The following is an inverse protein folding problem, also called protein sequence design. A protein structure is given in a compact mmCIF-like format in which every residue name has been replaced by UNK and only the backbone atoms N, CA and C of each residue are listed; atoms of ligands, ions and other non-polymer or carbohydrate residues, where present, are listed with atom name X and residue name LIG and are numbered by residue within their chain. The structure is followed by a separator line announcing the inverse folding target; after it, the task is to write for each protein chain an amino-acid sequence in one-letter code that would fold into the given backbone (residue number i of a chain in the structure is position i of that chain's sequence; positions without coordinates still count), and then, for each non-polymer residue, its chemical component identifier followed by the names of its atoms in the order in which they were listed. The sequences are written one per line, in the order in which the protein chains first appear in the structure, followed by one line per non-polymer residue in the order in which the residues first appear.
data_IF_275477818001
#
_entry.id   IF_275477818001
#
_cell.length_a   1.000
_cell.length_b   1.000
_cell.length_c   1.000
_cell.angle_alpha   90.00
_cell.angle_beta   90.00
_cell.angle_gamma   90.00
#
_symmetry.space_group_name_H-M   'P 1'
#
loop_
_entity.id
_entity.type
_entity.pdbx_description
1 polymer ?
#
# COMPACT_ATOMS: atom_id res chain seq x y z
N UNK A 1 19.49 79.04 -33.66
CA UNK A 1 20.42 77.82 -33.92
C UNK A 1 20.72 77.11 -32.48
N UNK A 2 20.05 76.81 -31.48
CA UNK A 2 20.00 75.69 -30.97
C UNK A 2 20.92 74.98 -30.77
N UNK A 3 21.82 75.75 -29.04
CA UNK A 3 22.95 75.02 -28.39
C UNK A 3 22.40 75.08 -27.00
N UNK A 4 21.09 75.74 -26.96
CA UNK A 4 20.02 75.12 -24.98
C UNK A 4 19.89 73.91 -25.59
N UNK A 5 18.77 73.45 -27.12
CA UNK A 5 18.26 72.51 -26.62
C UNK A 5 19.71 71.18 -27.02
N UNK A 6 20.61 71.03 -27.39
CA UNK A 6 21.47 69.83 -27.54
C UNK A 6 22.11 69.89 -26.35
N UNK A 7 22.25 70.34 -25.30
CA UNK A 7 23.02 70.05 -23.62
C UNK A 7 21.20 69.62 -23.25
N UNK A 8 19.84 70.10 -23.62
CA UNK A 8 19.14 69.86 -23.02
C UNK A 8 18.71 67.93 -23.32
N UNK A 9 18.92 67.70 -23.99
CA UNK A 9 18.92 67.01 -24.92
C UNK A 9 19.64 65.16 -24.57
N UNK A 10 20.99 65.91 -24.84
CA UNK A 10 21.85 64.95 -23.74
C UNK A 10 21.93 64.58 -22.16
N UNK A 11 21.25 65.79 -21.57
CA UNK A 11 21.08 65.18 -19.63
C UNK A 11 19.54 64.22 -19.93
N UNK A 12 18.58 64.39 -20.62
CA UNK A 12 17.59 63.82 -20.91
C UNK A 12 18.08 62.56 -21.68
N UNK A 13 19.38 62.35 -22.11
CA UNK A 13 19.56 60.71 -22.28
C UNK A 13 20.39 60.17 -20.90
N UNK A 14 20.89 61.26 -20.42
CA UNK A 14 21.68 60.57 -19.44
C UNK A 14 20.76 60.17 -18.65
N UNK A 15 19.71 60.91 -18.36
CA UNK A 15 19.01 60.55 -16.86
C UNK A 15 18.21 59.26 -17.52
N UNK A 16 17.45 58.89 -18.99
CA UNK A 16 16.90 57.86 -19.14
C UNK A 16 18.10 56.45 -18.62
N UNK A 17 19.40 56.52 -19.25
CA UNK A 17 20.23 55.27 -18.73
C UNK A 17 20.45 54.98 -17.71
N UNK A 18 20.19 55.96 -16.86
CA UNK A 18 20.63 56.28 -15.31
C UNK A 18 19.02 55.37 -15.00
N UNK A 19 18.11 55.65 -15.15
CA UNK A 19 16.61 54.97 -15.09
C UNK A 19 16.81 53.59 -15.46
N UNK A 20 16.97 53.34 -16.75
CA UNK A 20 17.26 51.78 -17.35
C UNK A 20 17.90 51.29 -16.45
N UNK A 21 19.18 51.20 -15.89
CA UNK A 21 20.32 50.99 -15.41
C UNK A 21 19.93 50.66 -13.97
N UNK A 22 18.96 51.21 -13.17
CA UNK A 22 18.45 51.14 -12.15
C UNK A 22 16.97 50.08 -12.02
N UNK A 23 16.07 50.17 -12.99
CA UNK A 23 15.33 49.10 -13.50
C UNK A 23 15.64 48.18 -13.76
N UNK A 24 16.81 47.90 -14.49
CA UNK A 24 17.77 46.22 -15.02
C UNK A 24 18.24 46.10 -13.32
N UNK A 25 18.66 47.16 -12.57
CA UNK A 25 19.31 45.82 -11.41
C UNK A 25 17.84 46.20 -10.30
N UNK A 26 17.06 46.88 -10.67
CA UNK A 26 15.77 45.96 -9.70
C UNK A 26 15.42 44.85 -10.07
N UNK A 27 15.44 44.29 -11.65
CA UNK A 27 14.76 43.06 -12.17
C UNK A 27 16.08 42.25 -11.47
N UNK A 28 17.04 42.55 -11.56
CA UNK A 28 18.18 41.50 -10.98
C UNK A 28 18.03 41.14 -10.06
N UNK A 29 18.12 41.91 -8.73
CA UNK A 29 17.93 41.84 -7.42
C UNK A 29 16.49 41.01 -6.55
N UNK A 30 15.47 41.18 -7.81
CA UNK A 30 14.35 40.44 -8.03
C UNK A 30 14.04 39.02 -8.03
N UNK A 31 14.74 39.07 -9.09
CA UNK A 31 15.01 37.62 -9.47
C UNK A 31 15.89 37.13 -8.56
N UNK A 32 16.99 37.39 -8.39
CA UNK A 32 17.73 37.14 -7.16
C UNK A 32 17.48 36.10 -5.87
N UNK A 33 16.49 37.22 -5.63
CA UNK A 33 15.53 37.00 -4.07
C UNK A 33 14.56 36.02 -4.70
N UNK A 34 14.07 36.07 -5.55
CA UNK A 34 13.32 34.83 -5.85
C UNK A 34 13.62 33.42 -5.96
N UNK A 35 14.59 33.52 -6.73
CA UNK A 35 15.53 32.33 -7.07
C UNK A 35 15.72 31.84 -5.60
N UNK A 36 16.60 32.79 -4.49
CA UNK A 36 17.14 32.37 -3.56
C UNK A 36 15.71 31.50 -2.46
N UNK A 37 14.61 32.38 -2.40
CA UNK A 37 13.50 31.71 -1.97
C UNK A 37 12.90 30.97 -2.36
N UNK A 38 13.36 30.70 -3.81
CA UNK A 38 12.61 29.20 -3.83
C UNK A 38 13.56 28.53 -3.77
N UNK A 39 14.92 28.51 -3.20
CA UNK A 39 16.08 27.43 -3.28
C UNK A 39 15.86 26.92 -2.18
N UNK A 40 15.75 28.41 -1.01
CA UNK A 40 15.78 27.84 0.33
C UNK A 40 14.30 26.91 0.72
N UNK A 41 13.06 27.52 0.31
CA UNK A 41 11.84 26.81 0.86
C UNK A 41 11.66 25.87 -0.50
N UNK A 42 12.01 25.62 -1.32
CA UNK A 42 11.53 23.92 -2.05
C UNK A 42 12.48 23.34 -2.55
N UNK A 43 13.91 24.01 -2.48
CA UNK A 43 14.77 22.90 -3.22
C UNK A 43 15.79 22.36 -1.45
N UNK A 44 16.21 23.38 -0.83
CA UNK A 44 16.64 22.75 0.72
C UNK A 44 15.07 21.98 1.54
N UNK A 45 15.35 20.51 1.14
CA UNK A 45 14.21 19.74 2.06
C UNK A 45 14.86 19.07 3.35
N UNK A 46 14.18 19.58 4.44
CA UNK A 46 14.25 19.04 5.38
C UNK A 46 13.70 17.32 5.66
N UNK A 47 14.75 16.19 5.90
CA UNK A 47 14.53 14.91 5.84
C UNK A 47 13.03 14.97 6.64
N UNK A 48 12.12 14.14 5.71
CA UNK A 48 11.42 13.98 6.46
C UNK A 48 11.57 12.54 7.60
N UNK A 49 12.04 11.32 6.96
CA UNK A 49 12.15 10.24 7.50
C UNK A 49 13.26 9.68 7.21
N UNK A 50 14.13 10.18 8.38
CA UNK A 50 15.93 10.20 8.73
C UNK A 50 16.12 9.48 10.16
N UNK A 51 15.23 8.23 10.32
CA UNK A 51 15.38 7.85 11.96
C UNK A 51 16.79 6.72 11.88
N UNK A 52 17.01 6.38 13.20
CA UNK A 52 18.04 5.45 13.22
C UNK A 52 17.56 3.67 13.22
N UNK A 53 16.36 3.63 12.66
CA UNK A 53 16.17 2.37 12.48
C UNK A 53 15.04 2.28 11.43
N UNK A 54 15.90 1.43 10.29
CA UNK A 54 14.81 1.37 9.31
C UNK A 54 13.93 0.35 8.53
N UNK A 55 12.98 0.21 7.77
CA UNK A 55 12.37 -0.82 7.70
C UNK A 55 12.69 -2.48 7.77
N UNK A 56 13.78 -2.17 7.34
CA UNK A 56 14.64 -3.51 7.25
C UNK A 56 15.20 -4.09 8.79
N UNK A 57 15.20 -3.09 9.62
CA UNK A 57 15.75 -3.65 11.32
C UNK A 57 14.61 -3.21 11.63
N UNK A 58 13.17 -2.90 11.97
CA UNK A 58 11.74 -3.11 11.87
C UNK A 58 11.79 -4.82 11.47
N UNK A 59 12.11 -5.02 10.07
CA UNK A 59 11.76 -6.55 10.28
C UNK A 59 12.90 -7.43 10.86
N UNK A 60 13.97 -7.58 10.89
CA UNK A 60 14.91 -8.00 11.90
C UNK A 60 14.36 -7.96 13.83
N UNK A 61 13.81 -7.34 14.24
CA UNK A 61 13.28 -7.22 15.18
C UNK A 61 12.01 -8.10 15.43
N UNK A 62 11.43 -8.26 14.46
CA UNK A 62 10.21 -9.03 14.38
C UNK A 62 10.55 -10.60 14.22
N UNK A 63 11.32 -10.80 13.49
CA UNK A 63 11.70 -12.06 13.08
C UNK A 63 12.79 -12.36 13.65
N UNK A 64 13.73 -11.48 14.46
CA UNK A 64 14.60 -12.50 15.56
C UNK A 64 14.31 -12.04 17.02
N UNK A 65 13.50 -11.74 17.22
CA UNK A 65 12.66 -11.52 18.46
C UNK A 65 11.63 -12.37 18.67
N UNK A 66 10.67 -12.04 20.07
CA UNK A 66 9.94 -13.17 20.48
C UNK A 66 9.27 -13.72 19.64
N UNK A 67 8.78 -15.21 18.92
CA UNK A 67 8.02 -15.63 18.14
C UNK A 67 6.55 -14.81 18.29
N UNK A 68 6.03 -14.45 18.61
CA UNK A 68 4.40 -13.99 18.82
C UNK A 68 4.50 -12.70 18.12
N UNK A 69 5.86 -11.32 18.53
CA UNK A 69 5.36 -10.57 17.20
C UNK A 69 5.57 -10.75 16.30
N UNK A 70 5.61 -12.00 15.43
CA UNK A 70 5.30 -12.36 13.61
C UNK A 70 3.79 -12.46 13.70
N UNK A 71 3.18 -12.96 14.68
CA UNK A 71 1.82 -13.12 14.68
C UNK A 71 1.01 -11.97 14.80
N UNK A 72 1.65 -11.33 16.13
CA UNK A 72 0.58 -9.93 16.47
C UNK A 72 1.08 -8.89 15.35
N UNK A 73 2.03 -8.61 14.61
CA UNK A 73 1.94 -7.78 13.59
C UNK A 73 1.97 -8.35 12.05
N UNK A 74 1.86 -9.45 11.79
CA UNK A 74 1.78 -10.04 10.43
C UNK A 74 0.85 -11.13 10.47
N UNK A 75 -0.03 -11.36 11.52
CA UNK A 75 -1.56 -12.32 11.70
C UNK A 75 -0.58 -13.73 11.22
N UNK A 76 0.83 -14.18 11.30
CA UNK A 76 1.09 -15.37 11.16
C UNK A 76 2.04 -16.19 11.95
N UNK A 77 2.39 -17.33 12.05
CA UNK A 77 3.76 -17.67 13.12
C UNK A 77 5.01 -17.08 11.96
N UNK A 78 6.00 -17.09 12.84
CA UNK A 78 7.50 -16.40 12.11
C UNK A 78 7.92 -17.42 10.88
N UNK A 79 7.88 -19.12 10.94
CA UNK A 79 8.15 -19.53 10.03
C UNK A 79 6.79 -19.83 8.79
N UNK A 80 5.62 -19.57 9.05
CA UNK A 80 4.61 -19.92 7.63
C UNK A 80 5.31 -18.18 7.37
N UNK A 81 5.56 -16.54 7.96
CA UNK A 81 6.00 -15.42 7.36
C UNK A 81 7.12 -16.15 6.26
N UNK A 82 8.29 -17.09 6.65
CA UNK A 82 9.16 -16.74 5.76
C UNK A 82 8.99 -17.97 4.70
N UNK A 83 8.06 -19.22 4.79
CA UNK A 83 7.45 -19.61 3.83
C UNK A 83 6.68 -19.01 3.05
N UNK A 84 5.89 -18.06 2.76
CA UNK A 84 5.03 -16.99 2.21
C UNK A 84 5.87 -16.65 1.03
N UNK A 85 7.05 -15.74 2.22
CA UNK A 85 7.94 -14.78 1.15
C UNK A 85 8.99 -16.11 0.27
N UNK A 86 9.02 -16.92 0.68
CA UNK A 86 9.46 -17.92 -0.30
C UNK A 86 9.09 -18.69 -1.32
N UNK A 87 7.26 -18.97 -1.22
CA UNK A 87 6.45 -19.12 -2.40
C UNK A 87 6.36 -17.65 -3.46
N UNK A 88 6.23 -16.40 -2.89
CA UNK A 88 5.93 -14.90 -3.36
C UNK A 88 6.85 -15.47 -4.29
N UNK A 89 8.38 -15.22 -3.80
CA UNK A 89 9.39 -15.41 -4.72
C UNK A 89 9.71 -16.22 -6.06
N UNK A 90 8.57 -17.44 -5.92
CA UNK A 90 8.34 -18.31 -7.04
C UNK A 90 7.42 -17.84 -7.94
N UNK A 91 6.59 -16.80 -7.52
CA UNK A 91 5.45 -15.90 -8.40
C UNK A 91 6.08 -14.57 -8.95
N UNK A 92 7.71 -14.84 -8.93
CA UNK A 92 8.51 -13.64 -9.43
C UNK A 92 8.48 -12.14 -8.57
N UNK A 93 7.84 -12.08 -7.37
CA UNK A 93 8.45 -11.21 -6.31
C UNK A 93 10.05 -11.22 -6.48
N UNK A 94 10.26 -9.82 -6.25
CA UNK A 94 11.80 -9.52 -5.89
C UNK A 94 12.20 -8.44 -5.26
N UNK A 95 13.41 -8.35 -4.62
CA UNK A 95 13.91 -7.17 -3.99
C UNK A 95 14.08 -6.12 -4.76
N UNK A 96 13.88 -4.85 -4.45
CA UNK A 96 14.21 -3.94 -4.88
C UNK A 96 15.73 -3.30 -4.38
N UNK A 97 16.34 -2.19 -5.34
CA UNK A 97 17.52 -1.45 -4.54
C UNK A 97 17.04 -1.32 -3.27
N UNK A 98 16.07 -0.06 -3.09
CA UNK A 98 15.56 0.72 -1.66
C UNK A 98 14.37 -0.83 -0.75
N UNK A 99 14.31 -1.29 -1.67
CA UNK A 99 12.67 -2.53 -0.22
C UNK A 99 13.28 -3.83 -0.63
N UNK A 100 13.32 -4.70 0.21
CA UNK A 100 13.82 -5.77 0.35
C UNK A 100 12.25 -6.87 0.16
N UNK A 101 12.39 -8.15 -0.15
CA UNK A 101 10.93 -9.02 -0.26
C UNK A 101 10.01 -9.15 0.66
N UNK A 102 11.31 -9.26 1.59
CA UNK A 102 10.60 -9.03 3.45
C UNK A 102 9.55 -8.15 3.56
N UNK A 103 10.33 -7.36 3.73
CA UNK A 103 9.93 -5.89 3.90
C UNK A 103 8.75 -5.33 3.40
N UNK A 104 8.77 -5.37 2.03
CA UNK A 104 7.29 -5.23 0.66
C UNK A 104 6.41 -6.39 1.31
N UNK A 105 6.58 -7.75 1.73
CA UNK A 105 5.94 -9.00 2.69
C UNK A 105 4.93 -7.86 3.82
N UNK A 106 5.61 -7.63 4.64
CA UNK A 106 5.86 -7.03 5.91
C UNK A 106 5.05 -5.88 5.78
N UNK A 107 5.44 -4.87 5.34
CA UNK A 107 4.52 -3.84 4.95
C UNK A 107 3.08 -4.20 4.60
N UNK A 108 2.34 -4.95 3.03
CA UNK A 108 1.26 -5.61 2.94
C UNK A 108 0.61 -6.49 3.90
N UNK A 109 1.18 -7.07 4.94
CA UNK A 109 0.29 -7.91 5.88
C UNK A 109 -0.16 -7.00 6.86
N UNK A 110 1.11 -6.15 7.34
CA UNK A 110 0.82 -5.18 8.79
C UNK A 110 -0.30 -4.27 7.57
N UNK A 111 -0.63 -4.05 6.69
CA UNK A 111 -1.75 -2.66 6.65
C UNK A 111 -3.07 -3.63 6.81
N UNK A 112 -3.18 -5.31 5.66
CA UNK A 112 -4.16 -5.83 6.00
C UNK A 112 -4.56 -6.22 7.17
N UNK A 113 -3.84 -6.38 8.05
CA UNK A 113 -4.04 -7.47 9.41
C UNK A 113 -4.40 -6.48 10.69
N UNK A 114 -4.00 -5.25 10.28
CA UNK A 114 -4.21 -3.88 11.35
C UNK A 114 -5.45 -2.95 10.75
N UNK A 115 -5.74 -3.17 9.62
CA UNK A 115 -6.17 -2.46 8.78
C UNK A 115 -5.97 -1.07 9.27
N UNK A 116 -4.39 -0.86 9.46
CA UNK A 116 -3.82 0.16 8.80
C UNK A 116 -3.80 1.09 7.71
N UNK A 117 -3.88 2.92 7.93
CA UNK A 117 -3.40 3.76 7.03
C UNK A 117 -2.14 3.61 6.00
N UNK A 118 -1.72 4.31 4.92
CA UNK A 118 -0.62 4.30 4.33
C UNK A 118 0.32 5.07 5.39
N UNK A 119 -0.20 6.01 5.88
CA UNK A 119 0.91 7.31 6.99
C UNK A 119 1.44 6.62 7.90
N UNK A 120 0.80 5.35 8.46
CA UNK A 120 1.29 4.51 9.76
C UNK A 120 2.69 3.45 9.04
N UNK A 121 1.97 2.58 7.79
CA UNK A 121 3.07 1.95 7.53
C UNK A 121 4.54 3.13 7.00
N UNK A 122 4.41 3.85 6.23
CA UNK A 122 5.55 5.24 6.37
C UNK A 122 6.14 5.72 7.07
N UNK A 123 5.77 5.42 8.37
CA UNK A 123 5.95 5.71 9.65
C UNK A 123 6.87 4.50 10.45
N UNK A 124 6.15 3.47 10.47
CA UNK A 124 6.95 2.00 11.02
C UNK A 124 7.88 1.50 10.11
N UNK A 125 7.74 1.36 8.65
CA UNK A 125 9.14 0.76 7.75
C UNK A 125 9.88 2.21 7.37
N UNK A 126 9.45 3.54 7.40
CA UNK A 126 10.33 4.75 6.48
C UNK A 126 10.43 4.94 5.68
N UNK A 127 9.34 4.08 4.24
CA UNK A 127 9.47 4.48 3.12
C UNK A 127 8.44 5.73 3.03
N UNK A 128 8.38 6.36 1.40
CA UNK A 128 7.37 7.15 0.94
C UNK A 128 6.46 6.53 1.19
N UNK A 129 5.03 7.60 1.34
CA UNK A 129 4.12 7.03 1.01
C UNK A 129 3.68 6.29 -0.53
N UNK A 130 4.31 6.51 -1.67
CA UNK A 130 5.00 6.12 -3.26
C UNK A 130 4.98 4.66 -2.96
N UNK A 131 6.17 4.79 -2.23
CA UNK A 131 6.73 3.59 -1.99
C UNK A 131 5.95 2.74 -1.30
N UNK A 132 5.41 2.77 -0.13
CA UNK A 132 4.54 1.67 0.34
C UNK A 132 3.59 1.46 -0.55
N UNK A 133 2.75 2.46 -1.51
CA UNK A 133 1.42 1.76 -2.13
C UNK A 133 1.91 1.18 -3.21
N UNK A 134 3.11 1.05 -3.86
CA UNK A 134 3.56 0.36 -5.05
C UNK A 134 4.08 -0.54 -4.67
N UNK A 135 4.63 -0.93 -3.17
CA UNK A 135 4.97 -2.38 -3.10
C UNK A 135 3.51 -2.87 -2.37
N UNK A 136 3.11 -2.25 -2.10
CA UNK A 136 1.35 -2.79 -1.69
C UNK A 136 0.79 -3.65 -3.10
N UNK A 137 0.83 -3.05 -4.09
CA UNK A 137 0.22 -3.09 -5.35
C UNK A 137 1.19 -4.55 -5.97
N UNK A 138 2.42 -4.40 -5.68
CA UNK A 138 3.04 -5.24 -6.75
C UNK A 138 3.19 -6.78 -5.50
N UNK A 139 3.24 -6.85 -3.95
CA UNK A 139 2.80 -7.87 -3.23
C UNK A 139 1.14 -8.48 -3.57
N UNK A 140 0.63 -7.32 -3.77
CA UNK A 140 -1.27 -7.76 -3.94
C UNK A 140 -1.65 -8.97 -5.29
N UNK A 141 -0.62 -8.25 -6.40
CA UNK A 141 -0.62 -9.05 -8.09
C UNK A 141 -0.14 -10.44 -7.17
N UNK A 142 0.60 -10.56 -6.34
CA UNK A 142 1.92 -11.57 -6.72
C UNK A 142 0.66 -12.68 -5.88
N UNK A 143 0.16 -12.09 -4.52
CA UNK A 143 -0.91 -12.63 -3.42
C UNK A 143 -1.81 -13.48 -4.52
N UNK A 144 -2.09 -12.58 -5.31
CA UNK A 144 -3.64 -12.53 -5.96
C UNK A 144 -3.03 -14.58 -7.15
N UNK A 145 -2.07 -14.22 -7.52
CA UNK A 145 -1.44 -15.06 -8.70
C UNK A 145 -1.21 -16.63 -7.44
N UNK A 146 -0.73 -16.36 -6.59
CA UNK A 146 -0.71 -17.48 -5.39
C UNK A 146 -1.82 -17.99 -4.84
N UNK A 147 -2.80 -16.90 -4.52
CA UNK A 147 -4.48 -17.62 -4.05
C UNK A 147 -4.95 -18.35 -5.38
N UNK A 148 -4.97 -18.14 -6.17
CA UNK A 148 -5.73 -18.59 -7.58
C UNK A 148 -5.34 -20.15 -8.02
N UNK A 149 -3.55 -20.43 -7.33
CA UNK A 149 -2.96 -21.77 -7.72
C UNK A 149 -2.92 -22.76 -6.23
N UNK A 150 -3.69 -22.15 -4.85
CA UNK A 150 -3.67 -22.88 -3.82
C UNK A 150 -4.96 -22.92 -3.74
N UNK A 151 -5.91 -22.02 -3.96
CA UNK A 151 -7.35 -22.29 -3.27
C UNK A 151 -8.25 -22.75 -4.83
N UNK A 152 -8.21 -24.01 -4.54
CA UNK A 152 -8.81 -25.05 -5.71
C UNK A 152 -9.45 -26.47 -4.86
N UNK A 153 -9.74 -26.74 -5.16
CA UNK A 153 -10.55 -27.99 -4.89
C UNK A 153 -9.71 -29.45 -5.19
N UNK A 154 -9.96 -30.09 -4.59
CA UNK A 154 -8.79 -30.81 -4.05
C UNK A 154 -9.25 -31.98 -5.48
N UNK A 155 -7.99 -33.05 -6.48
CA UNK A 155 -8.88 -33.86 -7.31
C UNK A 155 -9.60 -34.86 -6.88
N UNK A 156 -9.62 -35.53 -5.96
CA UNK A 156 -10.48 -36.24 -5.55
C UNK A 156 -11.55 -35.67 -4.04
N UNK A 157 -12.09 -35.42 -3.89
CA UNK A 157 -13.05 -35.38 -2.81
C UNK A 157 -13.17 -36.19 -1.36
N UNK A 158 -12.13 -36.07 -0.38
CA UNK A 158 -11.63 -37.31 0.41
C UNK A 158 -13.73 -37.78 1.09
N UNK A 159 -13.63 -38.86 1.46
CA UNK A 159 -14.48 -39.51 2.15
C UNK A 159 -14.81 -38.35 3.41
N UNK A 160 -16.19 -38.73 3.87
CA UNK A 160 -16.64 -37.60 5.63
C UNK A 160 -15.66 -38.24 5.89
N UNK A 161 -15.28 -37.50 7.50
CA UNK A 161 -14.09 -37.85 7.99
C UNK A 161 -14.48 -39.07 9.61
N UNK A 162 -13.98 -40.27 9.72
CA UNK A 162 -14.65 -41.07 10.50
C UNK A 162 -15.67 -40.91 11.62
N UNK A 163 -15.21 -39.50 12.65
CA UNK A 163 -15.58 -39.11 13.49
C UNK A 163 -16.60 -38.32 13.10
N UNK A 164 -17.08 -38.17 12.19
CA UNK A 164 -19.14 -37.57 11.22
C UNK A 164 -19.32 -39.31 11.33
N UNK A 165 -18.77 -39.61 10.39
CA UNK A 165 -19.50 -41.11 10.03
C UNK A 165 -19.73 -41.59 11.19
N UNK A 166 -19.10 -42.01 12.02
CA UNK A 166 -19.33 -43.31 13.61
C UNK A 166 -20.55 -42.50 14.62
N UNK A 167 -20.62 -41.35 14.18
CA UNK A 167 -21.62 -40.59 15.43
C UNK A 167 -23.18 -40.48 14.88
N UNK A 168 -24.21 -41.22 15.32
CA UNK A 168 -25.46 -41.14 14.87
C UNK A 168 -25.48 -39.53 14.83
N UNK A 169 -25.77 -38.63 15.83
CA UNK A 169 -26.18 -37.09 14.95
C UNK A 169 -26.20 -36.59 14.27
N UNK A 170 -24.78 -36.65 13.21
CA UNK A 170 -24.40 -36.34 12.03
C UNK A 170 -24.42 -37.17 10.85
N UNK A 171 -24.57 -38.89 10.99
CA UNK A 171 -24.99 -39.97 10.09
C UNK A 171 -26.13 -39.92 10.60
N UNK A 172 -26.94 -40.44 8.88
CA UNK A 172 -26.14 -39.76 7.66
C UNK A 172 -26.57 -38.68 7.33
N UNK A 173 -26.95 -37.89 8.23
CA UNK A 173 -27.32 -36.22 7.32
C UNK A 173 -26.14 -35.42 7.05
N UNK A 174 -24.93 -35.39 6.80
CA UNK A 174 -23.56 -35.40 6.11
C UNK A 174 -22.97 -36.10 5.31
N UNK A 175 -23.87 -37.46 4.52
CA UNK A 175 -23.19 -38.61 3.68
C UNK A 175 -22.68 -37.81 2.35
N UNK A 176 -21.77 -37.71 2.23
CA UNK A 176 -21.40 -37.58 0.93
C UNK A 176 -21.82 -35.64 0.98
N UNK A 177 -21.23 -35.48 1.99
CA UNK A 177 -20.74 -33.90 2.15
C UNK A 177 -18.91 -33.53 1.55
N UNK A 178 -18.86 -32.58 1.57
CA UNK A 178 -17.61 -32.25 0.91
C UNK A 178 -17.12 -31.28 1.44
N UNK A 179 -17.67 -30.25 2.24
CA UNK A 179 -17.29 -29.07 3.27
C UNK A 179 -18.42 -27.99 3.30
N UNK A 180 -17.77 -26.96 4.09
CA UNK A 180 -19.07 -25.97 4.56
C UNK A 180 -18.65 -24.70 3.68
N UNK A 181 -20.07 -24.10 3.29
CA UNK A 181 -20.51 -23.10 2.50
C UNK A 181 -20.62 -21.85 3.19
N UNK A 182 -20.09 -20.70 3.21
CA UNK A 182 -20.70 -19.47 4.52
C UNK A 182 -20.36 -18.33 3.53
N UNK A 183 -20.70 -17.39 4.00
CA UNK A 183 -20.82 -15.73 3.02
C UNK A 183 -20.16 -14.44 4.60
N UNK A 184 -19.73 -14.01 3.96
CA UNK A 184 -19.18 -12.69 4.93
C UNK A 184 -19.54 -11.53 4.16
N UNK A 185 -19.96 -10.69 4.66
CA UNK A 185 -19.72 -8.99 4.15
C UNK A 185 -18.99 -8.35 4.34
N UNK A 186 -18.12 -8.25 3.20
CA UNK A 186 -16.70 -7.16 4.07
C UNK A 186 -17.15 -6.17 3.46
N UNK A 187 -17.19 -4.72 4.17
CA UNK A 187 -17.15 -3.02 3.17
C UNK A 187 -16.14 -2.66 2.60
N UNK A 188 -17.01 -2.48 1.38
CA UNK A 188 -16.38 -1.19 -0.06
C UNK A 188 -16.33 -0.22 0.32
N UNK A 189 -14.85 0.00 -0.42
CA UNK A 189 -14.69 1.80 -0.74
C UNK A 189 -15.14 1.55 -2.36
N UNK A 190 -16.45 2.60 -2.61
CA UNK A 190 -16.81 2.72 -3.78
C UNK A 190 -17.12 4.50 -4.06
N UNK A 191 -17.17 4.89 -5.47
CA UNK A 191 -17.73 6.23 -5.20
C UNK A 191 -19.22 6.45 -4.89
N UNK A 192 -19.70 7.33 -4.45
CA UNK A 192 -20.57 7.28 -3.64
C UNK A 192 -21.99 7.22 -4.68
N UNK A 193 -21.74 7.45 -6.11
CA UNK A 193 -22.93 7.01 -6.86
C UNK A 193 -22.86 5.50 -7.57
N UNK A 194 -21.82 5.12 -7.45
CA UNK A 194 -21.84 3.07 -7.11
C UNK A 194 -22.23 2.48 -5.98
N UNK A 195 -22.47 3.58 -4.53
CA UNK A 195 -23.33 2.82 -3.48
C UNK A 195 -24.41 1.84 -3.10
N UNK A 196 -25.14 2.49 -4.18
CA UNK A 196 -26.59 2.29 -4.08
C UNK A 196 -27.26 0.14 -4.34
N UNK A 197 -26.10 -0.50 -5.42
CA UNK A 197 -26.27 -1.95 -5.31
C UNK A 197 -25.57 -2.45 -4.46
N UNK A 198 -24.35 -1.97 -3.44
CA UNK A 198 -23.79 -2.51 -2.41
C UNK A 198 -24.55 -2.38 -0.84
N UNK A 199 -25.29 -1.60 -0.93
CA UNK A 199 -25.73 -1.09 0.19
C UNK A 199 -27.31 -2.53 0.83
N UNK A 200 -26.72 -3.33 1.65
CA UNK A 200 -27.62 -4.12 2.50
C UNK A 200 -28.11 -3.47 3.55
N UNK A 201 -28.72 -4.57 4.53
CA UNK A 201 -29.19 -4.41 5.92
C UNK A 201 -28.41 -3.71 6.86
N UNK A 202 -27.39 -3.51 6.64
CA UNK A 202 -26.30 -2.84 7.11
C UNK A 202 -25.97 -1.32 6.93
N UNK A 203 -26.87 -0.35 6.37
CA UNK A 203 -26.59 0.79 5.52
C UNK A 203 -25.63 1.24 5.32
N UNK A 204 -24.63 0.41 5.17
CA UNK A 204 -23.29 0.83 4.34
C UNK A 204 -22.94 0.21 3.29
N UNK A 205 -21.95 0.33 2.45
CA UNK A 205 -21.59 -0.61 0.88
C UNK A 205 -20.80 -1.50 1.54
N UNK A 206 -21.57 -3.16 1.23
CA UNK A 206 -20.63 -4.13 1.37
C UNK A 206 -20.61 -5.14 0.22
N UNK A 207 -20.25 -5.72 0.30
CA UNK A 207 -19.53 -6.96 -0.80
C UNK A 207 -19.67 -7.96 -0.10
N UNK A 208 -20.57 -9.23 -0.64
CA UNK A 208 -20.61 -10.64 -0.14
C UNK A 208 -19.65 -11.40 -0.68
N UNK A 209 -18.47 -11.90 0.05
CA UNK A 209 -17.82 -13.12 0.14
C UNK A 209 -17.81 -14.36 -0.06
N UNK A 210 -18.22 -15.22 -0.52
CA UNK A 210 -18.97 -16.24 -0.16
C UNK A 210 -17.66 -17.74 -0.13
N UNK A 211 -17.33 -18.48 1.09
CA UNK A 211 -15.97 -19.51 0.95
C UNK A 211 -16.32 -20.75 1.32
N UNK A 212 -16.28 -21.83 0.37
CA UNK A 212 -16.21 -23.00 0.60
C UNK A 212 -15.02 -23.36 1.10
N UNK A 213 -15.51 -24.34 2.04
CA UNK A 213 -14.07 -25.08 3.20
C UNK A 213 -14.66 -26.26 3.55
N UNK A 214 -13.28 -27.05 2.90
CA UNK A 214 -13.21 -28.64 3.50
C UNK A 214 -13.17 -29.53 4.87
N UNK A 215 -12.91 -30.13 4.81
CA UNK A 215 -13.05 -31.17 6.13
C UNK A 215 -11.51 -31.07 6.83
N UNK A 216 -10.41 -30.24 6.19
CA UNK A 216 -9.68 -29.59 6.70
C UNK A 216 -9.04 -28.35 7.53
N UNK A 217 -10.17 -27.84 6.87
CA UNK A 217 -10.23 -26.13 7.39
C UNK A 217 -9.65 -25.56 6.06
N UNK A 218 -9.75 -26.16 5.09
CA UNK A 218 -8.52 -25.57 4.09
C UNK A 218 -9.58 -24.76 3.02
N UNK A 219 -9.75 -23.48 2.56
CA UNK A 219 -10.53 -23.27 1.63
C UNK A 219 -10.19 -23.39 0.36
N UNK A 220 -11.43 -24.00 -0.52
CA UNK A 220 -11.17 -25.10 -1.81
C UNK A 220 -12.07 -24.09 -2.67
N UNK A 221 -12.68 -22.75 -2.32
CA UNK A 221 -13.22 -22.19 -3.31
C UNK A 221 -13.53 -20.29 -2.52
N UNK A 222 -13.39 -19.10 -3.61
CA UNK A 222 -13.87 -18.53 -2.66
C UNK A 222 -14.44 -17.44 -4.35
N UNK A 223 -15.62 -16.70 -3.49
CA UNK A 223 -15.77 -15.83 -4.59
C UNK A 223 -16.36 -14.74 -4.29
N UNK A 224 -16.19 -13.52 -4.64
CA UNK A 224 -16.96 -11.90 -4.22
C UNK A 224 -17.77 -11.83 -4.99
N UNK A 225 -18.94 -10.84 -4.01
CA UNK A 225 -20.35 -11.15 -5.28
C UNK A 225 -21.15 -11.53 -5.31
N UNK A 226 -21.34 -13.01 -4.52
CA UNK A 226 -22.27 -13.66 -4.26
C UNK A 226 -23.25 -12.97 -4.07
N UNK A 227 -24.28 -12.31 -4.69
CA UNK A 227 -26.03 -11.92 -4.32
C UNK A 227 -26.40 -10.57 -5.54
#
# INVERSE_FOLDING_TARGET
MDIDSDEEIEEQIVEQAIRDEIEFNEVVVSVARATVYHHNNFLIKEPCRNPPRTGWMFMMEILNGNDRRCQEQFRMEKHVFVKLCDRLRSYGLTSTKEVRLEEAVGMFLMTLGHGVGNRIIQEQFQHSGETVSRQFGIVLEKMTMFAFDEIRPPTEFNEVPHYIRSNPKYWPCFKDCIGAIDGTHVRVSLPVDEHIPYIGRKGFPTQNIMAMCGFDMLFTFVWSGWE
#
